data_IF_617513434667
#
_entry.id   IF_617513434667
#
_cell.length_a   1.000
_cell.length_b   1.000
_cell.length_c   1.000
_cell.angle_alpha   90.00
_cell.angle_beta   90.00
_cell.angle_gamma   90.00
#
_symmetry.space_group_name_H-M   'P 1'
#
loop_
_entity.id
_entity.type
_entity.pdbx_description
1 polymer ?
#
# COMPACT_ATOMS: atom_id res chain seq x y z
N UNK A 1 -18.28 -18.57 5.82
CA UNK A 1 -18.73 -17.30 6.73
C UNK A 1 -18.09 -16.13 6.11
N UNK A 2 -18.84 -15.09 5.52
CA UNK A 2 -18.34 -13.86 5.62
C UNK A 2 -18.97 -13.08 6.91
N UNK A 3 -17.95 -12.27 7.53
CA UNK A 3 -18.28 -11.13 8.41
C UNK A 3 -18.40 -9.55 8.39
N UNK A 4 -18.98 -9.10 8.48
CA UNK A 4 -19.16 -7.52 8.79
C UNK A 4 -17.75 -6.91 9.17
N UNK A 5 -16.68 -7.24 9.69
CA UNK A 5 -15.62 -6.56 10.20
C UNK A 5 -14.93 -7.10 8.88
N UNK A 6 -15.10 -7.98 7.67
CA UNK A 6 -14.31 -7.71 6.83
C UNK A 6 -14.72 -6.44 5.52
N UNK A 7 -15.66 -6.20 5.58
CA UNK A 7 -15.47 -5.28 4.92
C UNK A 7 -14.69 -3.66 5.07
N UNK A 8 -14.17 -3.65 6.36
CA UNK A 8 -13.27 -2.45 6.26
C UNK A 8 -12.10 -3.38 6.79
N UNK A 9 -11.46 -4.52 6.67
CA UNK A 9 -10.54 -5.17 6.75
C UNK A 9 -9.74 -5.43 5.26
N UNK A 10 -8.55 -5.06 5.14
CA UNK A 10 -7.77 -5.93 4.51
C UNK A 10 -8.12 -7.13 3.96
N UNK A 11 -8.06 -8.56 4.63
CA UNK A 11 -8.37 -9.97 4.59
C UNK A 11 -9.87 -9.69 3.68
N UNK A 12 -10.75 -8.65 3.51
CA UNK A 12 -12.10 -9.11 2.76
C UNK A 12 -12.09 -8.83 1.33
N UNK A 13 -11.21 -7.65 1.27
CA UNK A 13 -10.78 -7.15 -0.55
C UNK A 13 -10.65 -8.63 -1.31
N UNK A 14 -9.47 -9.18 0.18
CA UNK A 14 -8.66 -10.24 -0.99
C UNK A 14 -9.37 -11.33 -0.82
N UNK A 15 -10.16 -11.32 -0.02
CA UNK A 15 -11.20 -12.74 -0.02
C UNK A 15 -12.29 -12.69 -1.60
N UNK A 16 -13.16 -11.24 -1.57
CA UNK A 16 -13.83 -10.86 -2.31
C UNK A 16 -13.44 -11.10 -3.94
N UNK A 17 -12.07 -10.35 -4.28
CA UNK A 17 -11.95 -10.34 -5.62
C UNK A 17 -11.44 -11.60 -6.27
N UNK A 18 -11.25 -12.73 -5.47
CA UNK A 18 -11.27 -14.12 -6.42
C UNK A 18 -12.69 -14.85 -6.73
N UNK A 19 -13.77 -14.13 -6.02
CA UNK A 19 -15.11 -14.84 -6.23
C UNK A 19 -15.69 -14.24 -7.86
N UNK A 20 -15.04 -12.77 -8.17
CA UNK A 20 -15.38 -11.93 -9.40
C UNK A 20 -14.50 -12.65 -10.20
N UNK A 21 -13.27 -13.37 -10.14
CA UNK A 21 -12.73 -13.70 -11.18
C UNK A 21 -12.78 -15.10 -11.52
N UNK A 22 -13.47 -15.73 -10.14
CA UNK A 22 -13.63 -17.14 -10.91
C UNK A 22 -15.31 -17.03 -11.26
N UNK A 23 -16.47 -16.67 -10.90
CA UNK A 23 -17.64 -16.12 -12.19
C UNK A 23 -17.21 -16.02 -13.85
N UNK A 24 -16.11 -15.30 -13.40
CA UNK A 24 -15.41 -14.71 -14.92
C UNK A 24 -15.48 -15.93 -15.85
N UNK A 25 -14.40 -16.79 -15.25
CA UNK A 25 -13.58 -18.05 -15.69
C UNK A 25 -14.94 -19.46 -15.92
N UNK A 26 -15.57 -19.43 -14.50
CA UNK A 26 -16.65 -20.71 -14.56
C UNK A 26 -18.05 -20.35 -14.31
N UNK A 27 -18.42 -19.27 -14.61
CA UNK A 27 -19.85 -19.37 -14.74
C UNK A 27 -20.89 -20.40 -15.63
N UNK A 28 -20.22 -20.50 -16.57
CA UNK A 28 -20.80 -21.57 -17.28
C UNK A 28 -20.43 -23.15 -16.94
N UNK A 29 -20.08 -22.96 -15.96
CA UNK A 29 -19.64 -24.37 -14.99
C UNK A 29 -20.37 -24.91 -14.09
N UNK A 30 -20.57 -23.64 -13.66
CA UNK A 30 -21.23 -23.69 -11.94
C UNK A 30 -21.83 -22.38 -11.62
N UNK A 31 -23.21 -22.59 -11.24
CA UNK A 31 -24.67 -21.64 -10.80
C UNK A 31 -23.45 -20.50 -9.35
N UNK A 32 -23.56 -19.80 -9.67
CA UNK A 32 -22.72 -18.69 -9.42
C UNK A 32 -23.00 -17.09 -8.97
N UNK A 33 -24.15 -16.92 -9.83
CA UNK A 33 -24.76 -15.60 -9.67
C UNK A 33 -24.68 -14.71 -8.68
N UNK A 34 -25.32 -15.58 -7.10
CA UNK A 34 -25.34 -15.13 -6.50
C UNK A 34 -24.29 -14.33 -5.45
N UNK A 35 -23.08 -15.40 -5.60
CA UNK A 35 -21.91 -15.37 -5.27
C UNK A 35 -21.25 -14.03 -5.87
N UNK A 36 -21.55 -13.44 -7.21
CA UNK A 36 -21.39 -12.65 -8.00
C UNK A 36 -21.89 -11.08 -7.47
N UNK A 37 -23.03 -11.03 -7.66
CA UNK A 37 -24.01 -10.18 -7.60
C UNK A 37 -23.48 -9.73 -6.17
N UNK A 38 -23.09 -10.24 -4.59
CA UNK A 38 -22.93 -10.11 -3.47
C UNK A 38 -21.15 -9.69 -3.45
N UNK A 39 -20.30 -10.27 -4.36
CA UNK A 39 -19.08 -9.83 -4.21
C UNK A 39 -18.45 -8.26 -5.16
N UNK A 40 -19.68 -8.24 -6.20
CA UNK A 40 -19.76 -7.13 -7.14
C UNK A 40 -19.99 -5.90 -5.55
N UNK A 41 -21.21 -5.75 -5.25
CA UNK A 41 -21.70 -5.14 -4.27
C UNK A 41 -20.62 -4.82 -3.20
N UNK A 42 -20.08 -6.28 -2.63
CA UNK A 42 -19.30 -5.84 -1.61
C UNK A 42 -17.81 -5.32 -1.94
N UNK A 43 -17.13 -5.25 -3.20
CA UNK A 43 -16.37 -4.82 -3.12
C UNK A 43 -16.02 -3.59 -3.74
N UNK A 44 -17.59 -2.83 -3.88
CA UNK A 44 -17.31 -1.42 -3.87
C UNK A 44 -17.64 -0.73 -2.99
N UNK A 45 -18.18 -1.30 -1.61
CA UNK A 45 -18.49 -1.05 -0.38
C UNK A 45 -16.87 -1.25 0.15
N UNK A 46 -16.35 -2.46 -0.04
CA UNK A 46 -15.00 -2.24 0.66
C UNK A 46 -14.21 -1.13 0.11
N UNK A 47 -14.26 -0.86 -1.24
CA UNK A 47 -13.04 0.02 -1.88
C UNK A 47 -13.38 1.49 -1.28
N UNK A 48 -14.66 1.61 -1.12
CA UNK A 48 -15.60 3.22 -0.41
C UNK A 48 -14.97 3.36 0.65
N UNK A 49 -14.62 2.20 1.87
CA UNK A 49 -14.78 2.06 2.80
C UNK A 49 -13.08 2.38 3.41
N UNK A 50 -12.19 1.18 2.76
CA UNK A 50 -10.64 0.83 3.06
C UNK A 50 -9.88 1.94 2.27
N UNK A 51 -10.25 2.55 0.83
CA UNK A 51 -9.18 3.83 0.11
C UNK A 51 -9.48 5.22 0.51
N UNK A 52 -8.85 5.76 1.13
CA UNK A 52 -9.36 6.99 1.23
C UNK A 52 -9.50 7.92 0.02
N UNK A 53 -9.33 9.22 -0.16
CA UNK A 53 -10.05 10.09 -0.92
C UNK A 53 -8.60 10.57 -2.21
N UNK A 54 -7.81 10.56 -0.98
CA UNK A 54 -5.89 10.40 -1.11
C UNK A 54 -5.47 9.29 -1.71
N UNK A 55 -6.47 8.70 -2.09
CA UNK A 55 -5.38 7.42 -2.70
C UNK A 55 -5.08 6.23 -1.49
N UNK A 56 -4.78 6.60 -0.56
CA UNK A 56 -4.29 5.85 0.51
C UNK A 56 -4.91 5.13 1.35
N UNK A 57 -4.45 3.58 1.88
CA UNK A 57 -5.50 2.64 2.86
C UNK A 57 -5.69 2.85 4.09
N UNK A 58 -6.77 2.89 4.77
CA UNK A 58 -7.14 3.58 6.14
C UNK A 58 -6.15 2.74 7.12
N UNK A 59 -5.91 1.64 6.67
CA UNK A 59 -5.13 0.37 8.18
C UNK A 59 -3.62 1.35 8.30
N UNK A 60 -2.97 2.10 7.04
CA UNK A 60 -2.10 2.96 7.11
C UNK A 60 -0.32 2.03 7.05
N UNK A 61 -0.98 1.00 6.88
CA UNK A 61 0.54 0.20 6.51
C UNK A 61 1.08 0.01 4.93
N UNK A 62 2.07 0.02 4.73
CA UNK A 62 2.25 0.26 2.94
C UNK A 62 2.12 -0.94 2.82
N UNK A 63 2.71 -2.08 3.74
CA UNK A 63 2.68 -3.29 3.65
C UNK A 63 1.66 -4.02 2.76
N UNK A 64 0.18 -3.38 3.83
CA UNK A 64 -1.31 -3.88 3.23
C UNK A 64 -1.66 -3.01 2.18
N UNK A 65 -1.20 -1.85 2.12
CA UNK A 65 -1.77 -1.09 0.89
C UNK A 65 -1.46 -1.95 -0.61
N UNK A 66 -0.45 -2.46 -0.46
CA UNK A 66 0.18 -3.15 -1.70
C UNK A 66 -0.48 -4.50 -1.67
N UNK A 67 -0.69 -4.69 -1.25
CA UNK A 67 -1.44 -6.63 -0.94
C UNK A 67 -3.15 -5.86 -1.39
N UNK A 68 -3.30 -4.55 -1.34
CA UNK A 68 -4.84 -4.35 -1.60
C UNK A 68 -4.80 -3.96 -2.85
N UNK A 69 -3.63 -2.87 -3.31
CA UNK A 69 -3.45 -2.63 -4.54
C UNK A 69 -3.14 -3.82 -5.38
N UNK A 70 -2.34 -4.81 -5.48
CA UNK A 70 -1.75 -5.54 -6.02
C UNK A 70 -3.09 -6.65 -6.29
N UNK A 71 -4.44 -6.84 -5.47
CA UNK A 71 -5.16 -7.54 -5.77
C UNK A 71 -6.39 -6.80 -6.83
N UNK A 72 -6.77 -5.67 -6.33
CA UNK A 72 -7.27 -4.55 -7.68
C UNK A 72 -6.66 -4.81 -8.99
N UNK A 73 -5.48 -4.65 -8.70
CA UNK A 73 -4.38 -4.48 -10.12
C UNK A 73 -4.46 -5.53 -11.05
N UNK A 74 -4.92 -7.10 -10.55
CA UNK A 74 -4.76 -8.57 -10.76
C UNK A 74 -6.22 -8.54 -11.21
N UNK A 75 -7.03 -8.13 -10.77
CA UNK A 75 -8.70 -7.90 -11.20
C UNK A 75 -8.55 -7.48 -12.08
N UNK A 76 -8.51 -6.30 -12.53
CA UNK A 76 -7.98 -5.52 -13.26
C UNK A 76 -7.79 -6.25 -14.87
N UNK A 77 -6.65 -6.79 -14.56
CA UNK A 77 -5.86 -7.58 -15.54
C UNK A 77 -6.88 -8.48 -16.00
N UNK A 78 -7.18 -9.82 -15.13
CA UNK A 78 -7.79 -10.55 -15.28
C UNK A 78 -9.79 -10.16 -16.12
N UNK A 79 -9.75 -9.18 -15.88
CA UNK A 79 -11.11 -8.87 -16.67
C UNK A 79 -10.91 -7.22 -16.73
N UNK A 80 -10.41 -7.24 -18.19
CA UNK A 80 -9.88 -5.95 -18.66
C UNK A 80 -10.96 -4.83 -18.98
N UNK A 81 -12.47 -5.38 -18.80
CA UNK A 81 -13.86 -4.06 -18.64
C UNK A 81 -13.73 -3.50 -17.23
N UNK A 82 -13.15 -4.26 -16.71
CA UNK A 82 -12.94 -3.46 -15.18
C UNK A 82 -11.76 -2.49 -15.44
N UNK A 83 -10.99 -2.50 -15.90
CA UNK A 83 -9.94 -1.13 -16.33
C UNK A 83 -10.30 0.05 -16.06
N UNK A 84 -11.32 0.83 -17.00
CA UNK A 84 -11.19 2.37 -17.15
C UNK A 84 -12.20 2.43 -15.97
N UNK A 85 -13.03 1.49 -14.96
CA UNK A 85 -13.72 1.91 -14.18
C UNK A 85 -12.78 1.94 -12.66
N UNK A 86 -11.39 0.76 -12.64
CA UNK A 86 -10.54 1.90 -11.23
C UNK A 86 -9.55 2.10 -11.39
N UNK A 87 -9.38 2.74 -12.77
CA UNK A 87 -8.19 3.65 -13.91
C UNK A 87 -7.71 4.65 -12.66
N UNK A 88 -8.79 5.26 -12.58
CA UNK A 88 -8.70 6.42 -11.29
C UNK A 88 -7.85 5.95 -9.99
N UNK A 89 -8.73 5.53 -9.39
CA UNK A 89 -8.11 4.65 -8.18
C UNK A 89 -7.03 4.56 -8.18
N UNK A 90 -6.38 3.30 -8.98
CA UNK A 90 -5.47 2.86 -9.10
C UNK A 90 -4.45 3.44 -9.53
N UNK A 91 -4.41 4.73 -9.97
CA UNK A 91 -3.54 5.91 -10.59
C UNK A 91 -3.19 6.39 -9.16
N UNK A 92 -4.03 6.78 -8.38
CA UNK A 92 -3.97 7.28 -6.81
C UNK A 92 -3.11 6.56 -6.13
N UNK A 93 -3.82 4.87 -5.87
CA UNK A 93 -2.72 4.32 -5.06
C UNK A 93 -1.30 3.90 -5.56
N UNK A 94 -1.27 3.46 -6.90
CA UNK A 94 0.08 3.73 -7.63
C UNK A 94 0.76 4.87 -6.80
N UNK A 95 0.23 5.76 -6.99
CA UNK A 95 1.25 7.00 -6.68
C UNK A 95 1.20 7.22 -5.09
N UNK A 96 0.46 6.57 -4.38
CA UNK A 96 1.10 6.43 -2.62
C UNK A 96 2.27 5.73 -2.49
N UNK A 97 1.95 4.54 -3.33
CA UNK A 97 3.15 3.45 -3.11
C UNK A 97 4.67 4.34 -4.04
N UNK A 98 4.53 4.73 -5.29
CA UNK A 98 5.69 5.43 -5.44
C UNK A 98 5.90 6.78 -5.03
N UNK A 99 5.73 7.80 -3.91
CA UNK A 99 5.71 8.23 -2.58
C UNK A 99 6.65 7.50 -1.59
N UNK A 100 5.77 6.27 -0.98
CA UNK A 100 6.33 5.85 -0.34
C UNK A 100 7.52 4.79 -0.18
N UNK A 101 8.02 4.79 -1.98
CA UNK A 101 9.32 4.37 -1.92
C UNK A 101 10.70 5.40 -1.77
N UNK A 102 11.16 4.51 -0.79
CA UNK A 102 12.79 5.36 -0.37
C UNK A 102 13.71 5.27 -1.73
N UNK A 103 14.47 6.14 -1.81
CA UNK A 103 15.75 6.05 -2.75
C UNK A 103 16.79 5.05 -2.91
N UNK A 104 16.53 4.11 -1.80
CA UNK A 104 16.99 2.33 -2.21
C UNK A 104 15.67 1.39 -2.88
N UNK A 105 14.59 2.21 -3.21
CA UNK A 105 13.50 1.46 -4.47
C UNK A 105 12.64 0.74 -3.20
N UNK A 106 12.85 0.69 -1.72
CA UNK A 106 12.19 -0.08 -0.84
C UNK A 106 10.80 1.05 -0.08
N UNK A 107 10.48 0.34 0.17
CA UNK A 107 9.14 0.94 1.36
C UNK A 107 9.90 1.41 2.98
N UNK A 108 9.39 2.29 3.50
CA UNK A 108 10.02 2.18 5.01
C UNK A 108 8.96 0.92 5.77
N UNK A 109 9.71 0.60 6.58
CA UNK A 109 9.05 -0.45 7.54
C UNK A 109 8.31 0.17 8.73
N UNK A 110 7.05 1.27 7.88
CA UNK A 110 6.63 1.75 9.08
C UNK A 110 5.30 1.08 9.31
N UNK A 111 4.96 0.99 10.85
CA UNK A 111 3.53 0.56 11.39
C UNK A 111 3.75 -0.64 11.26
N UNK A 112 2.85 -1.48 11.00
CA UNK A 112 2.60 -3.24 10.64
C UNK A 112 3.41 -3.15 8.86
N UNK A 113 4.79 -2.88 8.52
CA UNK A 113 5.26 -2.84 7.38
C UNK A 113 6.28 -3.02 7.47
N UNK A 114 7.14 -4.13 6.54
CA UNK A 114 8.45 -4.21 6.70
C UNK A 114 8.66 -3.47 5.11
N UNK A 115 10.70 -3.30 5.45
CA UNK A 115 11.03 -2.93 3.99
C UNK A 115 11.10 -3.77 2.86
N UNK A 116 10.46 -3.39 2.37
CA UNK A 116 10.09 -4.50 1.13
C UNK A 116 10.76 -3.61 -0.95
N UNK A 117 11.01 -4.31 -1.41
CA UNK A 117 11.56 -3.79 -2.77
C UNK A 117 9.69 -3.29 -3.78
N UNK A 118 9.55 -2.07 -4.00
CA UNK A 118 8.55 -1.72 -4.88
C UNK A 118 8.26 -1.77 -5.95
N UNK A 119 9.61 -2.20 -6.83
CA UNK A 119 9.86 -1.97 -8.37
C UNK A 119 9.18 -2.79 -9.05
N UNK A 120 8.80 -4.22 -8.53
CA UNK A 120 8.09 -5.03 -9.37
C UNK A 120 6.20 -4.44 -9.50
N UNK A 121 5.79 -3.97 -8.54
CA UNK A 121 4.69 -3.41 -8.13
C UNK A 121 4.69 -2.08 -9.54
N UNK A 122 5.90 -1.14 -9.10
CA UNK A 122 5.58 -0.11 -9.92
C UNK A 122 5.62 -0.25 -11.64
N UNK A 123 6.23 -1.23 -11.87
CA UNK A 123 6.86 -1.94 -13.09
C UNK A 123 5.59 -1.85 -13.59
N UNK A 124 4.55 -3.17 -13.26
CA UNK A 124 3.44 -3.96 -13.43
C UNK A 124 2.44 -2.43 -13.29
N UNK A 125 2.07 -2.10 -12.40
CA UNK A 125 1.33 -0.46 -12.69
C UNK A 125 1.52 0.23 -13.73
N UNK A 126 3.42 0.88 -14.14
CA UNK A 126 3.60 1.68 -14.90
C UNK A 126 2.72 1.36 -16.78
N UNK A 127 2.92 0.03 -16.80
CA UNK A 127 2.71 -0.87 -18.19
C UNK A 127 1.10 -0.62 -18.05
N UNK A 128 0.07 -0.99 -16.89
CA UNK A 128 -1.21 -1.48 -16.74
C UNK A 128 -1.76 0.07 -17.19
N UNK A 129 -1.45 1.12 -16.38
CA UNK A 129 -1.92 2.53 -16.47
C UNK A 129 -1.52 3.13 -17.65
N UNK A 130 -0.55 2.82 -18.34
CA UNK A 130 0.59 3.72 -19.03
C UNK A 130 0.86 4.77 -18.60
N UNK A 131 1.66 4.78 -17.36
CA UNK A 131 1.93 5.44 -16.49
C UNK A 131 3.72 5.81 -16.15
N UNK A 132 4.51 5.73 -17.43
CA UNK A 132 6.10 5.84 -17.04
C UNK A 132 6.36 6.71 -15.92
N UNK A 133 5.90 7.55 -15.34
CA UNK A 133 6.59 8.38 -14.03
C UNK A 133 6.25 8.03 -12.66
N UNK A 134 6.02 6.77 -12.80
CA UNK A 134 5.94 5.57 -11.39
C UNK A 134 6.92 4.75 -11.42
N UNK A 135 7.99 5.11 -12.39
CA UNK A 135 9.55 4.63 -12.66
C UNK A 135 10.35 5.61 -12.49
N UNK A 136 10.38 6.96 -12.54
CA UNK A 136 11.17 7.88 -12.22
C UNK A 136 11.73 7.49 -11.69
N UNK A 137 13.47 7.38 -11.69
CA UNK A 137 14.55 7.63 -10.55
C UNK A 137 14.58 5.84 -10.27
N UNK A 138 13.75 4.66 -10.58
CA UNK A 138 13.84 3.13 -10.10
C UNK A 138 14.32 2.76 -11.43
N UNK A 139 15.05 1.66 -11.17
CA UNK A 139 15.93 0.54 -12.26
C UNK A 139 14.37 -0.30 -12.27
N UNK A 140 13.81 -0.04 -14.03
CA UNK A 140 13.07 -1.47 -14.31
C UNK A 140 13.39 -2.69 -13.87
N UNK A 141 12.09 -3.53 -13.62
CA UNK A 141 12.40 -5.12 -13.14
C UNK A 141 11.16 -5.35 -13.87
N UNK A 142 11.36 -6.52 -14.24
CA UNK A 142 10.40 -7.36 -14.80
C UNK A 142 10.32 -9.30 -14.34
N UNK A 143 9.36 -9.34 -13.26
CA UNK A 143 9.75 -10.94 -12.83
C UNK A 143 8.54 -11.84 -13.78
N UNK A 144 8.77 -12.98 -12.83
CA UNK A 144 8.78 -13.91 -14.20
C UNK A 144 6.64 -13.76 -13.85
N UNK A 145 5.98 -13.86 -12.75
CA UNK A 145 4.70 -13.60 -12.77
C UNK A 145 4.00 -11.79 -13.29
N UNK A 146 4.84 -11.32 -13.67
CA UNK A 146 4.39 -9.77 -14.38
C UNK A 146 4.65 -10.27 -15.67
N UNK A 147 5.58 -11.24 -16.76
CA UNK A 147 5.39 -11.58 -17.50
C UNK A 147 4.30 -12.38 -17.75
N UNK A 148 3.45 -13.43 -17.24
CA UNK A 148 2.52 -14.69 -17.44
C UNK A 148 1.66 -13.74 -17.77
N UNK A 149 1.23 -12.17 -16.63
CA UNK A 149 0.13 -11.55 -16.34
C UNK A 149 -0.05 -10.46 -17.60
N UNK A 150 1.02 -10.24 -18.54
CA UNK A 150 1.24 -9.38 -19.20
C UNK A 150 1.54 -9.54 -20.56
N UNK A 151 1.68 -10.09 -20.65
CA UNK A 151 2.46 -10.92 -22.02
C UNK A 151 3.54 -10.31 -22.16
N UNK A 152 4.03 -10.57 -23.95
CA UNK A 152 4.93 -10.75 -24.26
C UNK A 152 4.80 -9.08 -25.06
N UNK A 153 3.78 -8.57 -25.57
CA UNK A 153 3.32 -7.10 -25.91
C UNK A 153 3.47 -6.26 -24.90
N UNK A 154 2.88 -6.30 -23.54
CA UNK A 154 3.17 -5.41 -22.71
C UNK A 154 4.48 -5.50 -21.88
N UNK A 155 5.50 -6.44 -22.00
CA UNK A 155 6.57 -6.63 -21.66
C UNK A 155 7.59 -5.46 -22.26
N UNK A 156 7.76 -5.87 -24.01
CA UNK A 156 8.22 -5.01 -24.91
C UNK A 156 7.57 -3.17 -24.35
N UNK A 157 6.71 -2.94 -24.16
CA UNK A 157 5.85 -1.71 -24.03
C UNK A 157 6.38 -1.37 -22.79
N UNK A 158 7.12 -1.65 -21.72
CA UNK A 158 7.28 -1.65 -20.50
C UNK A 158 9.44 -1.19 -20.84
N UNK A 159 9.71 -1.90 -21.95
CA UNK A 159 11.47 -1.73 -22.14
C UNK A 159 11.02 -0.01 -23.32
N UNK A 160 10.05 -0.51 -23.78
CA UNK A 160 10.20 0.81 -24.74
C UNK A 160 9.65 2.57 -23.56
N UNK A 161 9.75 1.99 -22.35
CA UNK A 161 9.96 3.12 -21.27
C UNK A 161 10.74 4.02 -21.22
N UNK A 162 10.99 5.62 -21.98
CA UNK A 162 12.47 6.30 -21.76
C UNK A 162 12.74 6.29 -20.29
N UNK A 163 13.90 6.28 -20.13
CA UNK A 163 14.80 6.51 -18.36
C UNK A 163 14.67 7.88 -18.71
N UNK A 164 13.63 8.47 -17.57
CA UNK A 164 13.52 9.75 -17.27
C UNK A 164 14.13 10.34 -15.83
N UNK A 165 15.18 11.70 -16.04
CA UNK A 165 16.04 12.24 -15.15
C UNK A 165 14.41 12.32 -14.03
N UNK A 166 15.83 11.72 -12.58
CA UNK A 166 14.77 12.15 -11.31
C UNK A 166 14.42 13.32 -11.49
N UNK A 167 12.92 13.84 -10.92
CA UNK A 167 12.46 15.05 -10.66
C UNK A 167 12.25 14.97 -9.33
N UNK A 168 12.15 16.71 -8.48
CA UNK A 168 11.59 16.74 -7.53
C UNK A 168 10.23 15.95 -7.42
N UNK A 169 9.57 15.71 -6.41
CA UNK A 169 7.89 15.21 -5.75
C UNK A 169 8.16 16.01 -4.46
N UNK A 170 7.09 16.35 -4.10
CA UNK A 170 6.44 16.31 -2.76
C UNK A 170 4.89 16.32 -2.72
N UNK A 171 4.24 15.14 -2.20
CA UNK A 171 3.10 14.68 -1.86
C UNK A 171 2.85 15.08 -0.35
N UNK A 172 1.17 15.11 0.04
CA UNK A 172 0.59 15.34 1.11
C UNK A 172 -0.81 14.75 0.67
N UNK A 173 -0.76 13.32 1.76
CA UNK A 173 -1.71 12.28 1.43
C UNK A 173 -2.53 13.17 2.40
N UNK A 174 -3.61 13.62 2.46
CA UNK A 174 -4.17 14.77 3.50
C UNK A 174 -5.37 14.07 4.37
N UNK A 175 -5.66 12.80 3.85
CA UNK A 175 -6.88 11.66 4.73
C UNK A 175 -5.81 10.77 5.27
N UNK A 176 -4.80 10.00 5.21
CA UNK A 176 -3.95 9.41 6.07
C UNK A 176 -2.65 10.66 6.99
N UNK A 177 -2.28 11.78 6.18
CA UNK A 177 -1.64 12.89 6.89
C UNK A 177 -0.59 12.51 6.88
N UNK A 178 -0.24 11.64 5.51
CA UNK A 178 1.19 11.09 5.25
C UNK A 178 1.81 12.27 4.35
N UNK A 179 3.03 12.73 4.45
CA UNK A 179 3.39 13.50 3.54
C UNK A 179 5.42 12.83 3.80
N UNK A 180 4.76 13.03 1.91
CA UNK A 180 6.56 12.53 1.34
C UNK A 180 6.83 13.43 0.74
N UNK A 181 8.22 13.53 0.83
CA UNK A 181 9.35 15.14 -0.14
C UNK A 181 10.55 14.36 -0.20
N UNK A 182 10.76 13.80 -1.76
CA UNK A 182 11.97 13.53 -2.50
C UNK A 182 12.77 14.02 -3.43
N UNK A 183 13.51 14.35 -2.94
CA UNK A 183 15.37 14.60 -4.00
C UNK A 183 15.91 13.35 -4.71
N UNK A 184 16.85 13.87 -5.56
CA UNK A 184 18.11 12.81 -6.44
C UNK A 184 18.42 12.43 -4.99
N UNK A 185 18.44 13.19 -3.99
CA UNK A 185 20.00 12.59 -2.31
C UNK A 185 19.34 12.74 -1.35
N UNK A 186 17.67 12.93 -1.55
CA UNK A 186 16.83 13.32 0.00
C UNK A 186 15.47 12.73 -0.04
N UNK A 187 15.31 11.37 0.77
CA UNK A 187 13.37 11.39 1.09
C UNK A 187 13.27 11.75 2.75
N UNK A 188 12.24 11.95 2.80
CA UNK A 188 11.98 12.95 3.72
C UNK A 188 10.11 12.03 3.40
N UNK A 189 9.89 11.21 4.81
CA UNK A 189 8.82 10.71 5.22
C UNK A 189 8.46 11.69 6.42
N UNK A 190 7.17 12.09 6.46
CA UNK A 190 6.65 12.41 8.15
C UNK A 190 4.82 12.26 8.29
N UNK A 191 4.70 11.55 9.33
CA UNK A 191 3.19 11.15 9.90
C UNK A 191 2.85 12.20 10.65
N UNK A 192 1.61 13.04 10.10
CA UNK A 192 0.78 13.91 10.85
C UNK A 192 -0.84 14.04 10.46
N UNK A 193 -1.22 12.15 10.90
CA UNK A 193 -2.72 12.39 10.55
C UNK A 193 -3.21 11.44 11.69
N UNK A 194 -4.28 11.09 11.12
CA UNK A 194 -5.22 10.38 12.32
C UNK A 194 -4.56 8.55 12.71
N UNK A 195 -4.65 8.34 13.46
CA UNK A 195 -4.41 6.20 13.93
C UNK A 195 -5.19 5.88 13.06
N UNK A 196 -4.97 4.95 12.13
CA UNK A 196 -5.37 4.60 10.83
C UNK A 196 -6.38 2.85 11.56
N UNK A 197 -5.32 2.15 11.55
CA UNK A 197 -6.02 0.51 12.34
C UNK A 197 -5.06 0.29 13.32
N UNK A 198 -5.29 -1.07 13.93
CA UNK A 198 -4.64 -1.95 15.30
C UNK A 198 -3.46 -1.97 14.49
N UNK A 199 -2.98 -1.67 13.03
CA UNK A 199 -1.49 -1.86 11.97
C UNK A 199 -0.87 -0.54 12.41
N UNK A 200 -1.75 0.55 12.28
CA UNK A 200 -1.02 1.76 12.73
C UNK A 200 0.07 1.46 14.20
N UNK A 201 0.87 2.64 14.46
CA UNK A 201 1.98 2.23 15.37
C UNK A 201 1.71 4.05 16.44
N UNK A 202 1.96 3.78 17.46
CA UNK A 202 2.10 5.20 18.41
C UNK A 202 2.85 6.43 18.08
N UNK A 203 2.94 6.48 16.52
CA UNK A 203 3.65 6.90 15.53
C UNK A 203 3.61 8.58 15.11
N UNK A 204 2.66 9.33 15.86
CA UNK A 204 2.17 10.73 15.72
C UNK A 204 3.47 11.57 15.91
N UNK A 205 3.11 12.34 14.64
CA UNK A 205 4.38 13.25 14.44
C UNK A 205 6.02 12.56 13.83
N UNK A 206 6.10 11.06 13.92
CA UNK A 206 7.11 10.42 13.55
C UNK A 206 7.55 11.38 11.72
N UNK A 207 9.01 10.86 12.06
CA UNK A 207 9.73 10.87 10.20
C UNK A 207 10.72 9.93 10.44
N UNK A 208 10.38 9.68 8.75
CA UNK A 208 12.01 8.89 8.24
C UNK A 208 12.61 9.31 7.59
N UNK A 209 13.86 9.73 7.44
CA UNK A 209 14.98 10.25 6.77
C UNK A 209 16.49 9.27 5.76
N UNK A 210 15.89 9.74 4.79
CA UNK A 210 17.37 9.03 3.83
C UNK A 210 18.34 9.95 3.52
N UNK A 211 19.19 9.91 3.00
CA UNK A 211 20.10 10.89 2.34
C UNK A 211 21.42 9.51 1.34
N UNK A 212 21.02 10.12 0.23
CA UNK A 212 21.72 9.05 -1.25
C UNK A 212 21.52 7.79 -0.53
N UNK A 213 20.58 7.30 -0.74
CA UNK A 213 19.99 5.96 -0.34
C UNK A 213 19.98 5.34 0.65
N UNK A 214 20.69 6.02 1.64
CA UNK A 214 21.13 5.75 3.14
C UNK A 214 20.17 5.95 3.76
N UNK A 215 19.57 5.09 4.59
CA UNK A 215 19.03 5.47 6.01
C UNK A 215 19.46 6.06 7.01
N UNK A 216 19.13 7.32 7.40
CA UNK A 216 19.38 8.27 8.64
C UNK A 216 18.93 8.19 9.76
N UNK A 217 17.41 8.08 9.09
CA UNK A 217 16.32 8.09 10.50
C UNK A 217 15.34 7.05 10.27
N UNK A 218 15.04 6.31 10.93
CA UNK A 218 13.89 5.04 10.39
C UNK A 218 12.71 4.80 11.10
N UNK A 219 12.17 4.25 10.82
CA UNK A 219 10.91 3.64 11.95
C UNK A 219 11.32 1.98 12.79
N UNK A 220 11.26 2.05 13.68
CA UNK A 220 11.72 0.55 14.41
C UNK A 220 10.87 -0.50 13.56
N UNK A 221 9.93 -0.67 12.98
CA UNK A 221 9.01 -1.61 12.72
C UNK A 221 8.81 -2.29 13.37
N UNK A 222 7.34 -3.35 13.02
CA UNK A 222 6.77 -4.15 13.53
C UNK A 222 7.58 -4.98 14.42
N UNK A 223 8.33 -5.71 13.99
CA UNK A 223 9.13 -6.77 14.50
C UNK A 223 8.73 -8.73 14.31
N UNK A 224 7.51 -8.15 15.27
CA UNK A 224 6.66 -9.51 15.98
C UNK A 224 5.08 -9.15 15.86
N UNK A 225 3.97 -9.97 15.56
CA UNK A 225 2.55 -9.67 15.56
C UNK A 225 2.02 -10.70 16.92
N UNK A 226 3.04 -10.96 17.70
CA UNK A 226 3.55 -11.85 19.15
C UNK A 226 2.78 -11.11 20.35
N UNK A 227 2.22 -11.57 21.27
CA UNK A 227 2.04 -10.80 22.16
C UNK A 227 3.22 -10.98 23.31
N UNK A 228 4.35 -9.87 23.08
CA UNK A 228 5.70 -10.35 23.58
C UNK A 228 6.40 -8.84 24.17
N UNK A 229 7.17 -8.38 24.69
CA UNK A 229 7.39 -7.14 25.55
C UNK A 229 7.63 -6.12 23.93
N UNK A 230 8.49 -6.65 22.90
CA UNK A 230 9.39 -6.08 22.15
C UNK A 230 7.83 -5.68 21.34
N UNK A 231 7.23 -6.46 20.93
CA UNK A 231 5.86 -6.16 20.20
C UNK A 231 5.35 -4.40 20.91
N UNK A 232 5.35 -4.57 22.07
CA UNK A 232 4.83 -3.46 22.57
C UNK A 232 5.63 -2.11 22.49
N UNK A 233 6.72 -2.54 22.68
CA UNK A 233 7.43 -1.30 22.99
C UNK A 233 7.42 -0.74 21.56
N UNK A 234 7.90 -1.46 20.85
CA UNK A 234 7.97 -1.12 18.82
C UNK A 234 6.64 -0.36 18.12
N UNK A 235 5.34 -0.69 19.19
CA UNK A 235 4.65 0.02 18.82
C UNK A 235 4.18 1.50 19.61
N UNK A 236 4.79 1.81 20.67
CA UNK A 236 4.61 2.88 21.26
C UNK A 236 5.18 3.99 20.82
N UNK A 237 4.96 5.52 21.68
CA UNK A 237 5.85 6.40 20.63
C UNK A 237 7.28 6.75 21.45
N UNK A 238 7.71 5.94 22.44
CA UNK A 238 8.87 5.96 22.68
C UNK A 238 9.82 5.11 21.71
N UNK A 239 9.66 4.27 20.57
CA UNK A 239 9.90 3.64 19.43
C UNK A 239 10.61 4.35 18.00
N UNK A 240 9.56 5.69 18.00
CA UNK A 240 9.82 6.51 16.78
C UNK A 240 9.91 8.04 16.98
N UNK A 241 10.43 8.36 16.36
CA UNK A 241 10.74 9.95 15.59
C UNK A 241 9.91 10.84 16.40
N UNK A 242 9.73 10.53 17.55
CA UNK A 242 8.81 11.93 18.03
C UNK A 242 8.95 12.63 19.30
N UNK A 243 7.99 13.59 19.84
CA UNK A 243 7.79 14.31 20.88
C UNK A 243 6.94 13.96 21.89
N UNK A 244 7.32 13.51 23.25
CA UNK A 244 6.89 12.98 24.30
C UNK A 244 6.68 14.27 25.29
N UNK A 245 5.60 14.08 25.97
CA UNK A 245 5.40 15.58 27.07
C UNK A 245 5.38 14.85 28.17
N UNK A 246 5.89 15.16 29.07
CA UNK A 246 6.26 14.77 30.39
C UNK A 246 5.92 13.27 30.87
N UNK A 247 6.52 12.46 29.76
CA UNK A 247 6.76 11.26 30.10
C UNK A 247 5.77 10.72 30.08
N UNK A 248 4.58 11.14 28.72
CA UNK A 248 3.65 10.35 28.83
C UNK A 248 2.88 10.27 27.62
N UNK A 249 3.30 8.96 27.38
CA UNK A 249 2.48 8.16 25.86
C UNK A 249 1.39 8.85 25.27
N UNK A 250 1.20 9.19 24.36
CA UNK A 250 -0.48 9.81 23.75
C UNK A 250 -1.54 8.56 23.17
N UNK A 251 -1.07 7.30 23.48
CA UNK A 251 -1.93 5.72 23.81
C UNK A 251 -0.82 5.09 24.78
N UNK A 252 -1.65 4.15 25.59
CA UNK A 252 -1.12 3.14 25.56
C UNK A 252 -1.05 2.12 25.09
N UNK A 253 -0.09 0.77 25.01
CA UNK A 253 -0.32 -0.37 23.84
C UNK A 253 -0.90 -1.42 25.36
N UNK A 254 -2.10 -1.99 24.85
CA UNK A 254 -2.35 -2.90 25.68
C UNK A 254 -2.22 -4.27 25.20
N UNK A 255 -2.45 -4.36 23.87
CA UNK A 255 -1.90 -5.62 23.17
C UNK A 255 -1.72 -5.54 21.90
N UNK A 256 -1.00 -6.72 21.09
CA UNK A 256 -0.67 -6.29 19.07
C UNK A 256 -1.60 -5.61 18.65
N UNK A 257 -3.26 -5.47 18.92
CA UNK A 257 -3.92 -5.43 18.32
C UNK A 257 -4.78 -4.29 19.36
N UNK A 258 -4.54 -3.66 20.35
CA UNK A 258 -5.46 -2.87 21.09
C UNK A 258 -4.26 -1.43 21.87
N UNK A 259 -5.36 -0.63 21.83
CA UNK A 259 -4.79 0.87 22.83
C UNK A 259 -5.65 1.21 23.09
N UNK A 260 -5.37 2.13 24.14
CA UNK A 260 -6.15 2.96 25.17
C UNK A 260 -5.50 3.56 25.63
N UNK A 261 -6.50 5.01 25.42
CA UNK A 261 -6.47 6.55 25.54
C UNK A 261 -6.81 6.86 27.15
#
# INVERSE_FOLDING_TARGET
HYRAKYTLSNWGILQTIPMLAIYYFFSDKMDLEEAYHFASEELKQQIETQILGDGSQFEQSILYHVEVYKALLDLCLLLPDLQDSYRELLEKMATYIQMMTGLDGRTLAFGDSDSTETTEILSLSAVVLNKEDLLNGLDVKVDLLSLLFLGREKVKRLQEFEKRAWQPKSMIFEDSGHVCIKDEHRYLFFKNGPLGSAHSHSDENSFCLQYQGQPIFIDAGRYSYREIYERYLLKSAWSHSTCIVDGKAPERITGSWEYEY
#
